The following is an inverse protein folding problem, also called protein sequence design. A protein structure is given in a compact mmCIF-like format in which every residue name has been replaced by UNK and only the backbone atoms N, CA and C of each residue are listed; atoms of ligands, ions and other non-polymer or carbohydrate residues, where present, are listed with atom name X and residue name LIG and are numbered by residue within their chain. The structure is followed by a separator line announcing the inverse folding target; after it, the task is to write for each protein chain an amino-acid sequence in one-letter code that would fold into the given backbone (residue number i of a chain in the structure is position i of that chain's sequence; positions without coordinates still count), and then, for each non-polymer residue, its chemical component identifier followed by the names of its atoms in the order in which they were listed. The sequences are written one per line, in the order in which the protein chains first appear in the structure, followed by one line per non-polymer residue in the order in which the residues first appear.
data_IF_352498754037
#
_entry.id   IF_352498754037
#
_cell.length_a   1.000
_cell.length_b   1.000
_cell.length_c   1.000
_cell.angle_alpha   90.00
_cell.angle_beta   90.00
_cell.angle_gamma   90.00
#
_symmetry.space_group_name_H-M   'P 1'
#
loop_
_entity.id
_entity.type
_entity.pdbx_description
1 polymer ?
#
# COMPACT_ATOMS: atom_id res chain seq x y z
N UNK A 1 65.98 -77.35 -45.88
CA UNK A 1 65.07 -76.47 -45.15
C UNK A 1 65.82 -74.93 -45.08
N UNK A 2 64.41 -74.06 -45.61
CA UNK A 2 65.27 -72.26 -45.09
C UNK A 2 65.23 -72.69 -44.01
N UNK A 3 65.70 -71.25 -43.38
CA UNK A 3 65.62 -69.92 -43.11
C UNK A 3 66.91 -68.83 -42.99
N UNK A 4 67.32 -68.22 -43.82
CA UNK A 4 67.36 -66.50 -43.97
C UNK A 4 68.00 -66.38 -42.79
N UNK A 5 69.67 -66.04 -42.90
CA UNK A 5 70.35 -64.91 -42.46
C UNK A 5 69.77 -63.30 -42.15
N UNK A 6 69.62 -62.95 -41.11
CA UNK A 6 69.65 -60.94 -41.45
C UNK A 6 70.28 -60.87 -39.68
N UNK A 7 71.49 -60.34 -40.20
CA UNK A 7 72.66 -59.54 -39.18
C UNK A 7 71.80 -58.32 -38.63
N UNK A 8 71.63 -58.08 -37.39
CA UNK A 8 71.43 -57.09 -36.80
C UNK A 8 71.91 -56.95 -35.32
N UNK A 9 73.31 -55.72 -35.25
CA UNK A 9 73.80 -55.90 -34.13
C UNK A 9 73.53 -56.17 -32.45
N UNK A 10 74.87 -56.60 -31.72
CA UNK A 10 74.46 -56.83 -30.23
C UNK A 10 74.65 -55.24 -29.71
N UNK A 11 73.57 -54.96 -29.20
CA UNK A 11 73.57 -54.22 -27.82
C UNK A 11 72.78 -54.59 -26.65
N UNK A 12 73.39 -54.96 -25.33
CA UNK A 12 72.71 -55.42 -24.04
C UNK A 12 71.33 -54.88 -23.60
N UNK A 13 70.36 -55.34 -23.47
CA UNK A 13 69.21 -54.79 -22.52
C UNK A 13 70.08 -53.77 -21.09
N UNK A 14 70.08 -52.79 -21.45
CA UNK A 14 70.15 -52.01 -19.54
C UNK A 14 69.06 -51.69 -19.45
N UNK A 15 69.04 -52.56 -17.85
CA UNK A 15 67.74 -51.87 -17.25
C UNK A 15 67.86 -50.69 -16.50
N UNK A 16 67.45 -49.59 -17.55
CA UNK A 16 67.68 -48.38 -16.63
C UNK A 16 66.38 -48.53 -15.16
N UNK A 17 67.08 -48.89 -13.94
CA UNK A 17 66.16 -48.89 -12.73
C UNK A 17 65.70 -47.64 -12.44
N UNK A 18 64.35 -47.67 -12.33
CA UNK A 18 63.43 -46.65 -12.40
C UNK A 18 64.17 -45.70 -11.01
N UNK A 19 64.54 -45.12 -10.82
CA UNK A 19 64.99 -44.41 -9.56
C UNK A 19 63.79 -43.44 -9.33
N UNK A 20 63.67 -43.60 -8.06
CA UNK A 20 61.76 -43.35 -7.62
C UNK A 20 61.69 -42.01 -7.56
N UNK A 21 60.61 -41.50 -8.82
CA UNK A 21 60.46 -40.10 -8.97
C UNK A 21 60.71 -39.16 -7.61
N UNK A 22 61.68 -38.00 -7.34
CA UNK A 22 61.98 -37.57 -6.09
C UNK A 22 60.62 -36.37 -6.27
N UNK A 23 59.60 -36.21 -5.49
CA UNK A 23 58.86 -35.70 -5.72
C UNK A 23 59.27 -33.64 -6.08
N UNK A 24 58.25 -33.27 -6.95
CA UNK A 24 59.04 -32.00 -7.34
C UNK A 24 59.37 -30.89 -6.22
N UNK A 25 59.74 -29.81 -6.11
CA UNK A 25 60.19 -28.87 -5.55
C UNK A 25 58.55 -28.59 -5.01
N UNK A 26 57.85 -28.07 -6.11
CA UNK A 26 56.42 -27.30 -5.43
C UNK A 26 55.98 -28.68 -4.25
N UNK A 27 55.70 -29.87 -4.68
CA UNK A 27 55.40 -30.57 -4.02
C UNK A 27 56.14 -31.12 -2.63
N UNK A 28 57.52 -30.61 -2.50
CA UNK A 28 58.17 -30.32 -1.33
C UNK A 28 58.00 -28.99 -0.53
N UNK A 29 57.45 -27.77 -1.35
CA UNK A 29 56.74 -26.69 -0.75
C UNK A 29 55.75 -27.25 0.06
N UNK A 30 55.01 -27.23 -0.84
CA UNK A 30 53.50 -27.92 -0.51
C UNK A 30 53.55 -28.82 0.65
N UNK A 31 54.36 -29.42 0.45
CA UNK A 31 53.65 -30.39 2.37
C UNK A 31 54.78 -29.84 3.36
N UNK A 32 55.82 -28.99 3.42
CA UNK A 32 56.15 -28.50 4.17
C UNK A 32 54.99 -27.23 5.18
N UNK A 33 54.56 -26.47 3.99
CA UNK A 33 53.30 -25.70 4.20
C UNK A 33 52.44 -26.47 4.59
N UNK A 34 51.97 -27.51 3.96
CA UNK A 34 50.82 -28.02 4.89
C UNK A 34 51.05 -28.90 6.26
N UNK A 35 52.91 -28.79 6.52
CA UNK A 35 52.94 -29.08 8.26
C UNK A 35 53.50 -27.94 8.87
N UNK A 36 53.38 -26.95 8.73
CA UNK A 36 53.25 -25.40 8.98
C UNK A 36 51.81 -24.78 9.34
N UNK A 37 50.78 -25.05 8.34
CA UNK A 37 49.82 -24.30 8.18
C UNK A 37 48.55 -25.14 8.37
N UNK A 38 48.68 -26.31 7.80
CA UNK A 38 47.50 -27.37 7.52
C UNK A 38 46.57 -27.24 8.43
N UNK A 39 47.40 -27.58 9.88
CA UNK A 39 46.25 -27.09 11.11
C UNK A 39 45.56 -25.59 11.43
N UNK A 40 46.12 -24.63 11.46
CA UNK A 40 44.94 -23.17 11.32
C UNK A 40 44.38 -23.50 9.91
N UNK A 41 44.78 -23.54 8.27
CA UNK A 41 43.70 -23.89 7.24
C UNK A 41 42.30 -24.75 7.49
N UNK A 42 42.75 -26.40 8.32
CA UNK A 42 41.81 -27.01 8.53
C UNK A 42 40.79 -26.00 9.35
N UNK A 43 41.22 -25.19 10.50
CA UNK A 43 40.02 -25.04 11.50
C UNK A 43 39.63 -23.57 10.80
N UNK A 44 39.91 -23.22 10.04
CA UNK A 44 39.55 -22.00 9.36
C UNK A 44 38.67 -22.11 8.30
N UNK A 45 38.71 -23.38 7.19
CA UNK A 45 37.50 -24.15 6.05
C UNK A 45 36.51 -24.58 7.44
N UNK A 46 36.93 -25.12 8.51
CA UNK A 46 35.41 -26.11 9.23
C UNK A 46 34.74 -24.46 9.88
N UNK A 47 35.58 -23.45 10.41
CA UNK A 47 34.75 -22.42 10.70
C UNK A 47 34.01 -21.89 9.44
N UNK A 48 34.62 -21.46 8.60
CA UNK A 48 34.11 -21.30 6.96
C UNK A 48 32.59 -22.05 6.68
N UNK A 49 32.69 -22.81 6.42
CA UNK A 49 31.59 -23.77 6.36
C UNK A 49 30.35 -24.02 7.53
N UNK A 50 30.67 -23.74 9.13
CA UNK A 50 30.00 -23.65 10.01
C UNK A 50 29.16 -22.42 9.21
N UNK A 51 29.95 -21.38 9.11
CA UNK A 51 28.91 -20.60 8.87
C UNK A 51 28.12 -20.15 7.75
N UNK A 52 28.61 -20.77 7.16
CA UNK A 52 28.24 -20.93 5.52
C UNK A 52 26.98 -21.87 5.68
N UNK A 53 27.15 -22.96 6.54
CA UNK A 53 25.80 -23.91 6.84
C UNK A 53 24.72 -23.17 7.52
N UNK A 54 25.32 -22.16 8.45
CA UNK A 54 24.24 -20.87 9.42
C UNK A 54 23.68 -20.19 8.63
N UNK A 55 24.73 -19.44 7.91
CA UNK A 55 23.46 -18.74 6.82
C UNK A 55 22.98 -19.66 5.61
N UNK A 56 23.04 -20.49 5.38
CA UNK A 56 22.12 -21.31 4.62
C UNK A 56 21.22 -21.59 5.28
N UNK A 57 20.87 -22.09 6.15
CA UNK A 57 19.79 -22.47 7.65
C UNK A 57 19.26 -20.97 7.61
N UNK A 58 19.93 -19.95 7.97
CA UNK A 58 18.95 -18.31 8.05
C UNK A 58 17.99 -18.11 7.14
N UNK A 59 18.90 -18.02 5.42
CA UNK A 59 18.04 -17.68 3.93
C UNK A 59 16.96 -18.74 3.51
N UNK A 60 17.21 -20.15 3.72
CA UNK A 60 16.01 -21.08 3.82
C UNK A 60 14.86 -20.75 4.98
N UNK A 61 15.51 -20.40 6.21
CA UNK A 61 14.16 -20.45 7.17
C UNK A 61 13.27 -18.62 6.86
N UNK A 62 14.13 -17.50 6.42
CA UNK A 62 13.63 -16.33 6.13
C UNK A 62 12.73 -16.67 4.46
N UNK A 63 13.35 -17.43 3.66
CA UNK A 63 12.51 -18.47 2.48
C UNK A 63 11.43 -19.01 3.24
N UNK A 64 11.17 -19.04 3.98
CA UNK A 64 9.73 -20.35 4.05
C UNK A 64 8.99 -19.86 5.24
N UNK A 65 9.64 -18.22 5.48
CA UNK A 65 8.63 -17.11 6.31
C UNK A 65 8.03 -16.53 5.27
N UNK A 66 8.79 -15.92 3.95
CA UNK A 66 8.61 -15.27 2.76
C UNK A 66 7.11 -15.86 2.58
N UNK A 67 7.53 -17.13 1.57
CA UNK A 67 6.19 -17.89 1.66
C UNK A 67 5.33 -18.32 2.21
N UNK A 68 5.26 -18.56 3.59
CA UNK A 68 4.29 -18.56 4.60
C UNK A 68 3.63 -16.89 4.61
N UNK A 69 4.14 -16.02 4.36
CA UNK A 69 3.67 -14.69 4.33
C UNK A 69 3.13 -14.48 2.98
N UNK A 70 3.36 -14.66 2.00
CA UNK A 70 2.93 -15.08 0.53
C UNK A 70 1.40 -15.55 0.90
N UNK A 71 1.77 -17.05 1.62
CA UNK A 71 0.33 -18.22 1.33
C UNK A 71 -1.00 -17.46 2.27
N UNK A 72 -0.05 -16.96 3.71
CA UNK A 72 -0.98 -16.02 4.36
C UNK A 72 -2.28 -14.77 3.51
N UNK A 73 -1.58 -14.03 3.08
CA UNK A 73 -2.10 -13.22 2.16
C UNK A 73 -2.86 -13.69 1.13
N UNK A 74 -2.76 -14.67 0.12
CA UNK A 74 -3.95 -15.67 -0.56
C UNK A 74 -4.67 -16.30 0.70
N UNK A 75 -4.61 -16.00 1.91
CA UNK A 75 -6.04 -16.95 2.37
C UNK A 75 -6.81 -15.66 3.31
N UNK A 76 -6.21 -14.80 3.33
CA UNK A 76 -7.12 -13.60 4.11
C UNK A 76 -8.47 -13.44 3.45
N UNK A 77 -9.15 -12.70 3.91
CA UNK A 77 -10.94 -13.47 3.20
C UNK A 77 -11.18 -11.81 3.97
N UNK A 78 -10.77 -11.38 4.85
CA UNK A 78 -11.52 -9.86 5.68
C UNK A 78 -10.09 -9.04 5.32
N UNK A 79 -10.57 -7.64 5.54
CA UNK A 79 -9.11 -6.50 5.71
C UNK A 79 -9.01 -6.42 6.98
N UNK A 80 -9.65 -6.99 8.06
CA UNK A 80 -9.17 -7.34 9.05
C UNK A 80 -8.02 -8.20 9.74
N UNK A 81 -7.48 -9.39 8.40
CA UNK A 81 -6.73 -10.54 8.37
C UNK A 81 -5.87 -9.92 7.75
N UNK A 82 -5.71 -8.87 6.82
CA UNK A 82 -4.51 -8.04 5.90
C UNK A 82 -4.22 -6.81 6.75
N UNK A 83 -4.96 -6.58 7.15
CA UNK A 83 -4.36 -5.65 8.72
C UNK A 83 -3.34 -6.23 9.59
N UNK A 84 -4.15 -7.56 10.37
CA UNK A 84 -3.12 -8.15 10.80
C UNK A 84 -2.00 -8.73 10.46
N UNK A 85 -1.97 -9.26 9.39
CA UNK A 85 -0.78 -9.76 8.96
C UNK A 85 0.32 -8.77 8.55
N UNK A 86 0.00 -7.10 8.14
CA UNK A 86 0.58 -6.50 8.07
C UNK A 86 1.29 -6.32 9.37
N UNK A 87 0.14 -5.85 10.88
CA UNK A 87 1.25 -5.40 11.85
C UNK A 87 1.82 -6.87 12.76
N UNK A 88 1.37 -7.91 12.00
CA UNK A 88 2.40 -9.39 12.62
C UNK A 88 3.86 -9.48 12.23
N UNK A 89 4.09 -8.56 11.02
CA UNK A 89 5.79 -8.63 10.37
C UNK A 89 5.77 -7.47 9.39
N UNK A 90 5.73 -6.39 10.05
CA UNK A 90 5.74 -5.12 8.90
C UNK A 90 6.96 -5.10 8.45
N UNK A 91 8.07 -5.85 8.35
CA UNK A 91 9.30 -6.38 7.73
C UNK A 91 9.20 -7.11 6.89
N UNK A 92 8.29 -8.21 6.29
CA UNK A 92 7.38 -9.06 5.33
C UNK A 92 7.74 -8.38 3.95
N UNK A 93 7.78 -8.76 2.90
CA UNK A 93 7.85 -7.92 1.63
C UNK A 93 5.95 -8.04 1.05
N UNK A 94 5.56 -8.66 1.90
CA UNK A 94 4.02 -8.64 1.70
C UNK A 94 3.27 -7.33 2.24
N UNK A 95 3.68 -6.88 3.65
CA UNK A 95 3.20 -6.26 4.72
C UNK A 95 2.32 -4.83 4.14
N UNK A 96 3.62 -4.34 2.77
CA UNK A 96 3.33 -3.30 2.58
C UNK A 96 1.19 -3.37 1.58
N UNK A 97 1.83 -4.53 0.96
CA UNK A 97 0.30 -4.84 -0.31
C UNK A 97 -0.47 -5.36 0.64
N UNK A 98 -0.72 -5.85 1.89
CA UNK A 98 -1.63 -6.54 2.76
C UNK A 98 -2.09 -5.10 3.32
N UNK A 99 -1.34 -4.21 3.84
CA UNK A 99 -2.11 -3.02 4.38
C UNK A 99 -2.53 -2.19 3.17
N UNK A 100 -1.80 -2.02 2.28
CA UNK A 100 -3.38 -1.35 0.80
C UNK A 100 -3.92 -2.11 0.70
N UNK A 101 -4.51 -3.24 0.64
CA UNK A 101 -5.25 -4.57 0.59
C UNK A 101 -6.88 -4.07 1.45
N UNK A 102 -6.18 -4.41 2.57
CA UNK A 102 -7.02 -3.91 3.87
C UNK A 102 -7.62 -2.75 4.01
N UNK A 103 -6.80 -1.90 3.40
CA UNK A 103 -7.35 -0.12 3.26
C UNK A 103 -8.08 -0.28 2.03
N UNK A 104 -8.17 -0.36 0.65
CA UNK A 104 -8.77 -0.54 -0.12
C UNK A 104 -10.35 -1.52 0.15
N UNK A 105 -10.05 -2.47 0.73
CA UNK A 105 -11.45 -3.44 1.15
C UNK A 105 -11.67 -2.96 2.01
N UNK A 106 -11.80 -2.11 3.03
CA UNK A 106 -11.87 -1.24 4.04
C UNK A 106 -13.13 0.25 3.12
N UNK A 107 -12.46 0.77 2.32
CA UNK A 107 -12.90 1.44 1.25
C UNK A 107 -14.33 0.86 0.66
N UNK A 108 -14.29 -0.16 -0.14
CA UNK A 108 -15.33 -1.27 -0.51
C UNK A 108 -16.28 -1.33 0.30
N UNK A 109 -15.95 -1.76 1.29
CA UNK A 109 -16.72 -2.24 2.79
C UNK A 109 -18.11 -0.44 3.21
N UNK A 110 -17.43 0.71 2.61
CA UNK A 110 -18.00 2.13 3.10
C UNK A 110 -17.09 2.13 4.62
N UNK A 111 -16.06 1.67 5.31
CA UNK A 111 -15.68 1.54 6.05
C UNK A 111 -14.38 2.70 6.36
N UNK A 112 -14.72 4.02 5.65
CA UNK A 112 -13.86 4.84 5.24
C UNK A 112 -13.01 5.41 6.38
N UNK A 113 -13.66 5.60 7.45
CA UNK A 113 -12.76 5.70 9.15
C UNK A 113 -11.33 4.66 9.04
N UNK A 114 -11.78 3.38 8.60
CA UNK A 114 -11.02 2.43 8.33
C UNK A 114 -9.80 2.10 7.74
N UNK A 115 -10.61 2.62 6.43
CA UNK A 115 -9.66 2.78 5.45
C UNK A 115 -8.29 4.20 5.33
N UNK A 116 -9.24 5.32 5.95
CA UNK A 116 -8.27 6.24 6.09
C UNK A 116 -7.26 5.78 6.90
N UNK A 117 -7.36 5.54 8.29
CA UNK A 117 -6.14 5.06 9.01
C UNK A 117 -5.45 3.75 8.80
N UNK A 118 -5.70 3.27 7.77
CA UNK A 118 -5.08 2.06 7.40
C UNK A 118 -4.60 2.41 5.90
N UNK A 119 -4.45 3.34 5.02
CA UNK A 119 -3.99 4.55 4.14
C UNK A 119 -3.04 4.75 4.78
N UNK A 120 -3.12 5.90 5.76
CA UNK A 120 -1.82 6.56 6.71
C UNK A 120 -1.00 6.05 7.26
N UNK A 121 -1.17 5.03 7.84
CA UNK A 121 -0.42 3.47 8.37
C UNK A 121 0.86 3.47 7.18
N UNK A 122 -0.06 2.96 5.97
CA UNK A 122 0.52 2.72 4.64
C UNK A 122 1.39 4.04 4.47
N UNK A 123 1.41 5.27 4.84
CA UNK A 123 2.16 6.07 4.14
C UNK A 123 3.03 6.60 5.01
N UNK A 124 3.32 6.11 6.57
CA UNK A 124 3.67 6.28 7.62
C UNK A 124 4.97 5.44 7.51
N UNK A 125 4.40 3.66 7.95
CA UNK A 125 5.18 2.67 7.40
C UNK A 125 6.26 2.77 6.48
N UNK A 126 5.54 3.13 4.97
CA UNK A 126 6.33 2.53 3.69
C UNK A 126 6.59 4.01 2.61
N UNK A 127 6.58 4.93 2.89
CA UNK A 127 6.55 6.22 2.26
C UNK A 127 7.49 6.11 1.00
N UNK A 128 8.00 5.32 0.87
CA UNK A 128 9.10 4.77 -0.52
C UNK A 128 8.70 4.00 -1.13
N UNK A 129 7.27 2.88 -0.96
CA UNK A 129 6.73 1.53 -1.38
C UNK A 129 5.99 2.44 -2.84
N UNK A 130 6.32 1.50 -4.00
CA UNK A 130 5.20 1.50 -5.13
C UNK A 130 3.85 2.26 -5.26
N UNK A 131 3.23 1.58 -4.44
CA UNK A 131 2.22 1.69 -3.80
C UNK A 131 1.67 3.17 -3.03
N UNK A 132 2.70 3.80 -2.83
CA UNK A 132 1.98 4.99 -1.99
C UNK A 132 1.62 6.20 -2.70
N UNK A 133 1.66 6.31 -4.00
CA UNK A 133 0.61 7.09 -4.82
C UNK A 133 -0.94 6.40 -4.71
N UNK A 134 -0.75 5.26 -4.59
CA UNK A 134 -2.00 4.29 -4.50
C UNK A 134 -2.86 5.16 -2.93
N UNK A 135 -1.94 4.96 -2.48
CA UNK A 135 -2.60 5.08 -0.88
C UNK A 135 -2.80 6.78 -0.41
N UNK A 136 -1.95 7.71 -1.11
CA UNK A 136 -2.19 9.24 -1.13
C UNK A 136 -3.61 9.34 -1.94
N UNK A 137 -3.79 8.51 -2.89
CA UNK A 137 -5.20 8.54 -3.45
C UNK A 137 -6.36 8.29 -2.82
N UNK A 138 -5.95 7.49 -2.43
CA UNK A 138 -6.95 6.58 -1.50
C UNK A 138 -7.37 7.30 0.05
N UNK A 139 -6.30 7.97 0.69
CA UNK A 139 -6.38 9.18 1.57
C UNK A 139 -7.78 9.96 1.08
N UNK A 140 -7.19 10.99 -0.08
CA UNK A 140 -8.54 11.85 -0.76
C UNK A 140 -9.72 11.20 -0.78
N UNK A 141 -9.74 10.01 -1.44
CA UNK A 141 -10.82 9.34 -1.84
C UNK A 141 -11.55 8.94 -0.55
N UNK A 142 -11.06 8.58 0.73
CA UNK A 142 -12.03 8.25 1.83
C UNK A 142 -11.96 9.66 2.45
N UNK A 143 -11.55 10.85 2.42
CA UNK A 143 -12.32 12.12 2.94
C UNK A 143 -12.84 12.72 1.88
N UNK A 144 -13.24 12.08 0.70
CA UNK A 144 -14.20 12.86 -0.20
C UNK A 144 -15.82 11.84 0.29
N UNK A 145 -15.42 10.41 0.68
CA UNK A 145 -16.15 9.61 1.12
C UNK A 145 -16.75 10.34 2.70
N UNK A 146 -16.05 10.90 3.09
CA UNK A 146 -16.50 11.00 4.76
C UNK A 146 -17.15 12.59 4.64
N UNK A 147 -17.35 13.07 3.16
CA UNK A 147 -17.88 14.33 3.35
C UNK A 147 -16.96 15.75 3.93
N UNK A 148 -15.48 15.43 4.08
CA UNK A 148 -14.62 16.31 4.28
C UNK A 148 -13.79 16.86 2.75
N UNK A 149 -14.79 17.39 1.96
CA UNK A 149 -14.47 18.16 0.67
C UNK A 149 -13.18 18.49 0.48
N UNK A 150 -12.97 20.10 1.16
CA UNK A 150 -11.65 20.58 1.74
C UNK A 150 -9.99 19.98 2.23
N UNK A 151 -10.87 19.29 2.41
CA UNK A 151 -9.08 17.84 2.85
C UNK A 151 -9.22 17.33 1.48
N UNK A 152 -10.08 16.40 1.27
CA UNK A 152 -10.17 15.80 -0.15
C UNK A 152 -9.37 16.80 -1.29
N UNK A 153 -9.98 17.47 -1.73
CA UNK A 153 -9.66 18.43 -2.63
C UNK A 153 -7.91 18.76 -2.27
N UNK A 154 -7.42 18.97 -1.53
CA UNK A 154 -6.02 19.24 -0.91
C UNK A 154 -5.29 17.71 -1.34
N UNK A 155 -5.73 17.22 -0.45
CA UNK A 155 -5.27 15.54 -0.68
C UNK A 155 -5.05 15.30 -2.41
N UNK A 156 -6.27 15.58 -3.54
CA UNK A 156 -6.14 14.91 -5.02
C UNK A 156 -5.30 16.02 -5.96
N UNK A 157 -5.40 17.44 -5.37
CA UNK A 157 -4.50 18.79 -5.84
C UNK A 157 -2.95 18.17 -5.59
N UNK A 158 -2.76 18.06 -4.45
CA UNK A 158 -1.56 17.43 -3.96
C UNK A 158 -0.91 15.97 -5.31
N UNK A 159 -2.07 15.36 -4.55
CA UNK A 159 -1.16 14.12 -5.45
C UNK A 159 -0.98 13.97 -7.22
N UNK A 160 -2.35 15.04 -8.09
CA UNK A 160 -1.61 15.10 -9.26
C UNK A 160 -0.74 16.38 -9.55
N UNK A 161 0.02 17.08 -8.15
CA UNK A 161 1.24 17.71 -8.24
C UNK A 161 2.44 17.02 -8.26
N UNK A 162 2.14 16.32 -7.05
CA UNK A 162 3.31 15.52 -6.74
C UNK A 162 3.86 14.08 -8.06
N UNK A 163 2.61 13.57 -8.65
CA UNK A 163 2.65 12.57 -9.37
C UNK A 163 1.85 12.99 -10.85
N UNK A 164 3.08 13.69 -12.19
CA UNK A 164 2.57 14.06 -13.03
C UNK A 164 1.95 13.42 -13.68
N UNK A 165 2.79 12.03 -14.32
CA UNK A 165 2.70 11.13 -14.91
C UNK A 165 1.81 9.81 -14.87
N UNK A 166 1.67 9.87 -13.44
CA UNK A 166 0.68 8.88 -12.89
C UNK A 166 -0.99 8.80 -13.72
N UNK A 167 -1.43 7.32 -14.00
CA UNK A 167 -2.80 7.23 -15.22
C UNK A 167 -3.68 7.72 -13.74
N UNK A 168 -3.90 7.69 -12.75
CA UNK A 168 -4.72 8.48 -11.97
C UNK A 168 -4.96 9.96 -11.86
N UNK A 169 -3.75 10.73 -12.02
CA UNK A 169 -3.60 12.18 -11.99
C UNK A 169 -4.84 12.78 -12.43
N UNK A 170 -5.49 12.52 -13.86
CA UNK A 170 -6.75 13.00 -14.42
C UNK A 170 -8.21 12.69 -13.55
N UNK A 171 -7.96 11.30 -13.06
CA UNK A 171 -9.02 11.24 -12.27
C UNK A 171 -9.02 11.95 -10.81
N UNK A 172 -8.09 11.68 -10.22
CA UNK A 172 -7.77 13.01 -9.03
C UNK A 172 -8.15 14.56 -9.35
N UNK A 173 -7.85 15.24 -10.71
CA UNK A 173 -8.55 16.32 -10.93
C UNK A 173 -9.79 16.97 -11.32
N UNK A 174 -10.28 15.59 -11.68
CA UNK A 174 -12.01 15.42 -11.80
C UNK A 174 -12.50 15.50 -10.22
N UNK A 175 -12.01 14.51 -9.33
CA UNK A 175 -12.29 14.47 -8.01
C UNK A 175 -12.12 15.75 -7.01
N UNK A 176 -11.52 16.74 -7.39
CA UNK A 176 -10.91 17.65 -6.85
C UNK A 176 -12.20 18.60 -7.00
N UNK A 177 -12.09 18.76 -8.55
CA UNK A 177 -13.46 19.55 -8.85
C UNK A 177 -14.86 19.40 -8.63
N UNK A 178 -15.38 17.90 -8.74
CA UNK A 178 -16.40 17.35 -7.97
C UNK A 178 -16.36 18.09 -6.30
N UNK A 179 -15.15 17.78 -5.48
CA UNK A 179 -15.48 18.12 -4.38
C UNK A 179 -15.51 19.50 -4.08
N UNK A 180 -14.98 20.35 -4.86
CA UNK A 180 -15.25 21.90 -5.21
C UNK A 180 -16.43 22.29 -5.33
N UNK A 181 -17.12 21.57 -6.51
CA UNK A 181 -18.64 21.57 -6.42
C UNK A 181 -19.95 21.47 -4.92
N UNK A 182 -19.29 20.03 -4.19
CA UNK A 182 -20.01 19.61 -3.35
C UNK A 182 -20.03 21.21 -2.38
N UNK A 183 -18.71 21.71 -2.39
CA UNK A 183 -18.86 22.81 -1.32
C UNK A 183 -18.93 24.49 -1.79
N UNK A 184 -20.06 24.08 -2.53
CA UNK A 184 -20.71 25.47 -3.57
C UNK A 184 -19.41 26.64 -3.99
N UNK A 185 -18.27 25.97 -3.92
CA UNK A 185 -17.04 26.58 -4.85
C UNK A 185 -17.35 26.76 -6.06
N UNK A 186 -18.08 27.15 -6.88
CA UNK A 186 -18.64 27.15 -7.67
C UNK A 186 -17.59 27.49 -8.89
N UNK A 187 -16.84 28.97 -8.49
CA UNK A 187 -15.60 29.74 -9.53
C UNK A 187 -14.39 28.80 -9.63
N UNK A 188 -14.00 28.11 -8.49
CA UNK A 188 -12.68 27.13 -8.42
C UNK A 188 -13.03 25.71 -8.87
N UNK A 189 -14.01 25.04 -8.71
CA UNK A 189 -14.35 23.90 -9.51
C UNK A 189 -14.91 24.16 -11.01
N UNK A 190 -15.45 25.41 -11.53
CA UNK A 190 -14.99 25.44 -12.95
C UNK A 190 -13.82 26.04 -13.43
N UNK A 191 -13.05 26.51 -13.06
CA UNK A 191 -11.67 26.78 -13.31
C UNK A 191 -10.42 25.67 -13.31
N UNK A 192 -11.26 24.26 -12.29
CA UNK A 192 -10.05 23.16 -12.42
C UNK A 192 -11.32 21.94 -13.23
N UNK A 193 -12.12 22.54 -13.61
CA UNK A 193 -13.12 21.63 -14.58
C UNK A 193 -12.27 22.27 -16.19
N UNK A 194 -11.99 23.69 -16.30
CA UNK A 194 -11.74 24.43 -17.64
C UNK A 194 -10.54 24.12 -18.22
N UNK A 195 -9.20 23.80 -16.80
CA UNK A 195 -8.04 23.34 -16.93
C UNK A 195 -8.27 21.89 -17.14
N UNK A 196 -8.33 21.14 -16.28
CA UNK A 196 -8.72 19.76 -16.70
C UNK A 196 -8.78 19.45 -18.10
N UNK A 197 -9.94 19.81 -19.12
CA UNK A 197 -10.05 19.71 -20.26
C UNK A 197 -9.37 20.42 -21.23
N UNK A 198 -8.43 21.05 -20.51
CA UNK A 198 -7.67 21.57 -21.42
C UNK A 198 -6.61 21.06 -21.73
N UNK A 199 -6.28 20.30 -20.55
CA UNK A 199 -4.76 19.47 -20.55
C UNK A 199 -4.59 18.03 -21.01
N UNK A 200 -6.23 17.17 -20.58
CA UNK A 200 -6.64 15.78 -20.64
C UNK A 200 -8.04 15.98 -21.47
N UNK A 201 -8.04 15.73 -23.29
CA UNK A 201 -8.80 15.97 -23.89
C UNK A 201 -9.03 14.65 -24.78
N UNK A 202 -7.90 13.36 -24.45
CA UNK A 202 -8.60 12.10 -24.54
C UNK A 202 -8.86 11.73 -23.31
N UNK A 203 -9.47 12.15 -22.10
CA UNK A 203 -9.52 11.52 -20.84
C UNK A 203 -10.84 11.01 -20.13
N UNK A 204 -10.58 9.20 -19.94
CA UNK A 204 -12.32 8.77 -19.78
C UNK A 204 -12.81 9.23 -18.82
N UNK A 205 -12.87 10.54 -18.19
CA UNK A 205 -13.97 11.51 -17.08
C UNK A 205 -13.90 13.20 -18.32
N UNK A 206 -13.99 13.24 -19.54
CA UNK A 206 -14.14 14.29 -20.32
C UNK A 206 -15.37 14.52 -19.84
N UNK A 207 -16.79 13.79 -20.79
CA UNK A 207 -17.87 13.85 -21.05
C UNK A 207 -18.79 14.27 -19.87
N UNK A 208 -17.76 13.76 -18.43
CA UNK A 208 -18.35 14.24 -17.15
C UNK A 208 -18.01 15.37 -16.63
N UNK A 209 -16.32 15.95 -17.35
CA UNK A 209 -16.32 17.21 -16.94
C UNK A 209 -16.75 18.32 -17.76
N UNK A 210 -16.91 18.21 -18.49
CA UNK A 210 -17.81 18.86 -19.64
C UNK A 210 -19.50 19.38 -19.12
N UNK A 211 -19.81 18.01 -18.89
CA UNK A 211 -20.86 18.12 -17.98
C UNK A 211 -21.24 19.22 -16.55
N UNK A 212 -20.69 18.75 -16.09
CA UNK A 212 -19.80 19.60 -14.54
C UNK A 212 -20.02 21.33 -14.89
N UNK A 213 -19.08 21.06 -15.84
CA UNK A 213 -19.19 22.22 -16.12
C UNK A 213 -20.14 23.15 -16.78
N UNK A 214 -20.96 22.33 -17.35
CA UNK A 214 -22.21 23.06 -17.97
C UNK A 214 -23.37 23.61 -16.64
N UNK A 215 -23.17 22.38 -16.00
CA UNK A 215 -24.17 22.87 -14.89
C UNK A 215 -23.36 23.96 -14.17
N UNK A 216 -22.50 24.38 -13.45
CA UNK A 216 -21.76 25.11 -13.21
C UNK A 216 -22.05 26.68 -13.96
N UNK A 217 -21.89 26.66 -15.20
CA UNK A 217 -22.40 27.35 -16.20
C UNK A 217 -23.71 28.25 -15.89
N UNK A 218 -24.36 27.19 -16.02
CA UNK A 218 -26.11 27.73 -15.47
C UNK A 218 -26.11 28.12 -13.93
N UNK A 219 -25.56 27.20 -13.09
CA UNK A 219 -25.76 28.37 -11.61
C UNK A 219 -25.18 29.27 -11.61
N UNK A 220 -24.27 29.84 -11.83
CA UNK A 220 -23.25 31.20 -11.83
C UNK A 220 -24.37 31.68 -12.28
N UNK A 221 -25.02 31.65 -13.27
CA UNK A 221 -25.95 32.26 -14.47
C UNK A 221 -27.15 32.78 -13.47
N UNK A 222 -27.86 31.38 -13.12
CA UNK A 222 -29.14 32.00 -12.13
C UNK A 222 -28.54 32.66 -10.89
N UNK A 223 -27.15 32.80 -9.99
CA UNK A 223 -26.76 33.14 -9.20
C UNK A 223 -26.68 34.70 -9.66
N UNK A 224 -25.97 34.71 -10.32
CA UNK A 224 -26.00 36.62 -10.94
C UNK A 224 -26.99 36.85 -11.51
N UNK A 225 -28.30 36.53 -11.76
CA UNK A 225 -29.75 36.89 -12.51
C UNK A 225 -30.68 37.06 -11.23
N UNK A 226 -30.36 36.42 -10.06
CA UNK A 226 -31.04 36.67 -8.76
C UNK A 226 -30.41 37.60 -8.10
N UNK A 227 -29.20 37.73 -8.29
CA UNK A 227 -28.40 39.60 -7.94
C UNK A 227 -28.36 40.51 -8.38
N UNK A 228 -28.77 40.53 -9.63
CA UNK A 228 -29.06 41.20 -10.55
C UNK A 228 -31.20 41.81 -10.68
N UNK A 229 -31.45 41.12 -10.17
CA UNK A 229 -32.93 41.73 -10.10
C UNK A 229 -33.04 42.74 -8.97
N UNK A 230 -33.40 43.66 -9.71
CA UNK A 230 -33.91 45.07 -8.89
C UNK A 230 -35.16 44.41 -6.97
N UNK A 231 -33.98 44.44 -5.85
CA UNK A 231 -35.14 44.41 -4.85
C UNK A 231 -36.43 44.92 -4.74
N UNK A 232 -37.62 44.21 -5.34
CA UNK A 232 -38.65 45.25 -5.08
C UNK A 232 -39.89 45.16 -3.94
N UNK A 233 -40.07 45.95 -3.79
CA UNK A 233 -41.16 45.64 -2.63
C UNK A 233 -40.92 45.81 -1.07
N UNK A 234 -40.14 46.56 -0.48
CA UNK A 234 -40.54 47.62 0.64
C UNK A 234 -41.46 48.65 0.51
N UNK A 235 -41.92 48.80 0.00
CA UNK A 235 -43.28 50.06 -0.53
C UNK A 235 -44.63 49.63 -0.17
N UNK A 236 -45.00 48.88 0.98
CA UNK A 236 -46.40 48.75 1.10
C UNK A 236 -47.11 49.73 1.44
N UNK A 237 -47.94 50.53 0.26
CA UNK A 237 -48.38 51.80 0.29
C UNK A 237 -49.85 51.52 1.45
N UNK A 238 -49.66 52.71 2.97
CA UNK A 238 -50.92 51.79 3.28
C UNK A 238 -52.30 52.71 2.95
N UNK A 239 -52.57 51.93 1.56
CA UNK A 239 -54.03 52.67 1.33
C UNK A 239 -55.21 52.76 2.36
N UNK A 240 -55.71 53.21 2.93
CA UNK A 240 -56.75 53.24 4.06
C UNK A 240 -57.97 52.63 3.32
N UNK A 241 -58.18 51.75 4.30
CA UNK A 241 -60.19 51.39 3.67
C UNK A 241 -60.80 51.42 5.05
N UNK A 242 -61.67 52.25 4.89
CA UNK A 242 -62.99 52.45 5.55
C UNK A 242 -64.00 51.00 6.23
N UNK A 243 -64.09 50.58 7.04
CA UNK A 243 -65.11 49.49 7.81
C UNK A 243 -66.74 49.57 7.29
N UNK A 244 -67.18 48.67 6.56
CA UNK A 244 -68.56 49.00 6.60
C UNK A 244 -68.90 47.05 6.66
N UNK A 245 -69.30 45.97 7.37
CA UNK A 245 -69.16 45.05 7.38
C UNK A 245 -70.82 44.32 6.78
N UNK A 246 -71.03 43.47 6.20
CA UNK A 246 -72.29 42.63 6.45
C UNK A 246 -72.35 40.72 6.80
N UNK A 247 -73.45 41.18 7.39
CA UNK A 247 -73.34 39.13 7.89
C UNK A 247 -73.90 38.15 7.00
N UNK A 248 -73.53 36.89 6.94
CA UNK A 248 -74.60 35.77 7.36
C UNK A 248 -73.77 34.57 6.64
N UNK A 249 -74.25 33.75 6.56
CA UNK A 249 -74.72 32.87 8.05
C UNK A 249 -74.88 30.85 7.88
N UNK A 250 -73.79 30.51 9.03
CA UNK A 250 -74.63 28.48 8.79
C UNK A 250 -74.08 27.84 7.72
N UNK A 251 -74.25 26.78 7.40
CA UNK A 251 -74.27 25.58 8.81
C UNK A 251 -73.47 24.73 9.06
N UNK A 252 -73.75 23.63 9.13
CA UNK A 252 -72.49 22.27 10.18
C UNK A 252 -72.42 20.95 9.36
N UNK A 253 -72.18 19.95 9.84
CA UNK A 253 -71.30 19.53 9.70
C UNK A 253 -71.04 17.61 8.90
N UNK A 254 -70.10 17.45 8.68
CA UNK A 254 -69.66 15.95 8.99
C UNK A 254 -69.39 14.72 7.79
N UNK A 255 -68.27 13.83 8.28
CA UNK A 255 -67.57 13.05 7.46
C UNK A 255 -67.01 13.25 6.58
N UNK A 256 -66.27 12.46 5.59
CA UNK A 256 -65.37 11.10 6.13
C UNK A 256 -64.40 10.96 6.46
N UNK A 257 -63.32 10.19 6.67
CA UNK A 257 -63.00 9.00 6.17
C UNK A 257 -62.10 8.03 7.79
N UNK A 258 -61.02 7.66 6.90
CA UNK A 258 -60.50 5.91 7.99
C UNK A 258 -58.93 7.00 7.78
N UNK A 259 -57.92 6.34 8.59
CA UNK A 259 -56.61 5.51 8.53
C UNK A 259 -56.30 5.20 6.99
N UNK A 260 -55.37 4.34 6.69
CA UNK A 260 -54.24 4.04 7.84
C UNK A 260 -52.78 4.31 7.32
N UNK A 261 -51.79 4.24 8.60
CA UNK A 261 -50.30 4.07 8.36
C UNK A 261 -49.35 3.02 7.68
N UNK A 262 -48.54 3.11 7.17
CA UNK A 262 -47.52 2.20 6.85
C UNK A 262 -47.79 0.91 5.57
N UNK A 263 -46.83 0.60 5.09
CA UNK A 263 -46.07 -0.52 4.42
C UNK A 263 -44.94 -0.32 3.88
N UNK A 264 -43.94 -1.17 4.48
CA UNK A 264 -42.52 -1.41 4.18
C UNK A 264 -42.59 -2.53 3.76
N UNK A 265 -41.77 -2.84 2.72
CA UNK A 265 -42.00 -4.75 1.98
C UNK A 265 -40.37 -4.97 1.73
N UNK A 266 -40.35 -5.65 2.98
CA UNK A 266 -39.15 -7.07 2.18
C UNK A 266 -39.94 -7.83 1.61
N UNK A 267 -39.27 -8.93 1.35
CA UNK A 267 -39.65 -10.31 0.75
C UNK A 267 -38.27 -11.02 0.46
N UNK A 268 -37.92 -11.59 1.90
CA UNK A 268 -38.35 -12.76 2.22
C UNK A 268 -37.93 -14.29 1.42
N UNK A 269 -37.24 -15.07 2.03
CA UNK A 269 -36.46 -16.17 1.68
C UNK A 269 -37.07 -17.47 1.85
N UNK A 270 -36.82 -18.76 1.36
CA UNK A 270 -37.82 -20.11 1.17
C UNK A 270 -36.80 -20.88 1.46
N UNK A 271 -36.64 -21.73 2.57
CA UNK A 271 -36.86 -23.18 3.14
C UNK A 271 -37.64 -23.79 3.81
N UNK A 272 -37.60 -25.65 3.76
CA UNK A 272 -37.24 -25.44 4.92
C UNK A 272 -36.77 -27.08 4.61
N UNK A 273 -35.47 -27.58 5.63
CA UNK A 273 -35.45 -28.95 6.41
C UNK A 273 -36.05 -30.62 5.58
N UNK A 274 -34.69 -31.54 6.31
CA UNK A 274 -34.05 -31.95 7.18
C UNK A 274 -33.97 -33.68 6.86
N UNK A 275 -32.93 -34.30 7.32
CA UNK A 275 -32.58 -34.12 8.59
C UNK A 275 -31.36 -35.61 9.38
N UNK A 276 -30.74 -35.88 9.98
CA UNK A 276 -30.04 -36.88 11.07
C UNK A 276 -28.65 -36.75 9.96
N UNK A 277 -27.82 -37.95 10.86
CA UNK A 277 -27.56 -37.91 11.98
C UNK A 277 -25.65 -38.00 11.91
N UNK A 278 -24.74 -38.06 12.89
CA UNK A 278 -25.03 -38.79 14.52
C UNK A 278 -23.76 -37.72 15.61
N UNK A 279 -23.04 -38.33 16.12
CA UNK A 279 -22.22 -37.87 17.56
C UNK A 279 -21.13 -38.48 17.20
N UNK A 280 -19.77 -37.82 18.00
CA UNK A 280 -19.38 -38.48 19.22
C UNK A 280 -18.16 -37.18 19.45
N UNK A 281 -17.37 -37.57 20.59
CA UNK A 281 -16.91 -36.56 21.40
C UNK A 281 -15.42 -36.54 20.95
N UNK A 282 -14.78 -35.77 21.34
CA UNK A 282 -13.95 -35.68 22.58
C UNK A 282 -12.88 -34.48 23.03
N UNK A 283 -13.10 -33.56 23.95
CA UNK A 283 -12.03 -32.93 24.64
C UNK A 283 -11.74 -33.38 25.59
N UNK A 284 -9.82 -32.67 26.12
CA UNK A 284 -9.79 -31.96 26.85
C UNK A 284 -8.51 -31.59 27.34
N UNK A 285 -8.23 -30.33 27.71
CA UNK A 285 -7.86 -29.28 28.58
C UNK A 285 -5.73 -28.80 28.21
N UNK A 286 -6.27 -27.74 28.02
CA UNK A 286 -4.95 -26.84 28.33
C UNK A 286 -4.03 -26.91 29.50
N UNK A 287 -2.98 -25.82 28.79
CA UNK A 287 -2.05 -25.88 30.03
C UNK A 287 -1.77 -23.91 29.81
N UNK A 288 -0.98 -23.10 30.74
CA UNK A 288 -0.65 -22.02 30.41
C UNK A 288 0.92 -21.80 31.18
N UNK A 289 1.16 -20.91 31.77
CA UNK A 289 1.15 -19.54 31.13
C UNK A 289 2.72 -19.37 30.43
N UNK A 290 2.51 -17.47 29.49
CA UNK A 290 3.81 -16.92 28.98
C UNK A 290 4.65 -16.28 30.04
N UNK A 291 5.95 -16.13 29.88
CA UNK A 291 6.93 -15.60 30.33
C UNK A 291 7.00 -13.84 30.25
N UNK A 292 6.84 -12.56 31.00
CA UNK A 292 6.48 -11.09 30.91
C UNK A 292 8.18 -10.67 30.18
N UNK A 293 8.03 -9.82 29.13
CA UNK A 293 9.41 -9.11 29.18
C UNK A 293 9.24 -7.95 29.63
N UNK A 294 10.48 -6.86 29.97
CA UNK A 294 10.46 -5.87 30.45
C UNK A 294 10.83 -5.00 29.28
N UNK A 295 10.50 -3.32 29.02
CA UNK A 295 11.10 -2.67 28.63
C UNK A 295 12.44 -1.99 29.07
N UNK A 296 13.13 -1.99 27.98
CA UNK A 296 15.03 -1.82 27.67
C UNK A 296 14.89 -1.05 28.73
N UNK A 297 16.37 -0.82 29.32
CA UNK A 297 16.74 0.23 30.51
C UNK A 297 17.73 0.97 29.38
N UNK A 298 17.20 2.55 30.00
CA UNK A 298 18.19 3.62 28.94
C UNK A 298 19.85 3.25 29.47
N UNK A 299 20.99 3.74 28.83
CA UNK A 299 22.41 3.95 29.11
C UNK A 299 22.23 4.95 28.39
N UNK A 300 22.53 6.27 29.04
CA UNK A 300 23.25 7.68 28.42
C UNK A 300 25.04 7.08 29.18
N UNK A 301 25.73 6.98 28.21
CA UNK A 301 26.95 7.27 28.49
C UNK A 301 27.86 7.98 27.17
N UNK A 302 28.55 9.27 27.17
CA UNK A 302 28.82 10.01 26.08
C UNK A 302 30.40 10.57 26.29
N UNK A 303 31.19 11.35 25.41
CA UNK A 303 31.67 12.24 25.53
C UNK A 303 33.22 11.55 26.10
N UNK A 304 34.13 10.95 24.64
CA UNK A 304 35.30 12.52 24.55
C UNK A 304 36.04 11.65 22.80
N UNK A 305 36.71 12.01 22.18
CA UNK A 305 37.73 13.61 21.67
C UNK A 305 38.57 13.72 21.18
N UNK A 306 38.87 13.27 19.59
CA UNK A 306 40.27 14.17 19.14
C UNK A 306 39.23 14.46 17.74
N UNK A 307 39.64 15.04 17.01
CA UNK A 307 40.67 16.65 17.32
C UNK A 307 41.81 16.20 16.50
N UNK A 308 41.83 16.48 14.58
CA UNK A 308 42.81 16.84 14.09
C UNK A 308 42.03 17.22 12.31
N UNK A 309 41.94 18.01 12.16
CA UNK A 309 42.94 19.20 11.56
C UNK A 309 43.90 19.13 10.55
N UNK A 310 43.46 19.43 9.18
CA UNK A 310 44.09 19.79 8.15
C UNK A 310 45.15 20.74 8.10
N UNK A 311 46.06 20.80 6.96
CA UNK A 311 45.86 22.16 6.14
C UNK A 311 46.25 21.07 4.71
N UNK A 312 45.91 21.47 3.71
CA UNK A 312 46.49 21.25 2.05
C UNK A 312 47.17 22.47 1.64
N UNK A 313 47.51 21.95 0.48
CA UNK A 313 48.95 23.38 0.26
C UNK A 313 48.81 22.33 -1.40
N UNK A 314 48.24 22.42 -2.27
CA UNK A 314 48.82 23.51 -3.36
C UNK A 314 50.57 23.20 -4.05
N UNK A 315 50.39 22.71 -5.15
CA UNK A 315 51.55 23.29 -6.06
C UNK A 315 51.24 22.41 -8.00
N UNK A 316 51.47 23.38 -8.76
CA UNK A 316 50.93 22.61 -10.02
C UNK A 316 52.20 23.36 -10.98
N UNK A 317 52.70 22.71 -11.93
CA UNK A 317 53.29 22.94 -13.12
C UNK A 317 53.50 21.81 -14.08
N UNK A 318 52.87 22.33 -15.15
CA UNK A 318 53.36 21.59 -16.49
C UNK A 318 52.22 20.15 -16.92
#
# INVERSE_FOLDING_TARGET
MDKKTDDIEKTPATEQGAAPARPSEDMQQFSKWMAEYGKPALTGLVLAAVILAGISVWRGRQASKAEAAVQALFQSQSPEEFQQLALRDPQAATAPLALASAAAEYYAQGRYDEALAAYEHFLTAYPSNMLAPEAKYGVAACQEALDEYAAAVAGYQAFAAEYPENPQRPQALFAAARCLEQMESFAEARAVYEDFLAENPDSAWQEQAESGLLFLKKTERAKQAAASAPAAEETVTEAATPPVAVEKKATKPKATTKKPKAAAKAKEAEEPQAAAEAQVTDEPQADEPAPAVEPPKKKSAGKKKAAAAEPAAEAATD
#
